data_IF_104561342826
#
_entry.id   IF_104561342826
#
_cell.length_a   1.000
_cell.length_b   1.000
_cell.length_c   1.000
_cell.angle_alpha   90.00
_cell.angle_beta   90.00
_cell.angle_gamma   90.00
#
_symmetry.space_group_name_H-M   'P 1'
#
loop_
_entity.id
_entity.type
_entity.pdbx_description
1 polymer ?
#
# COMPACT_ATOMS: atom_id res chain seq x y z
N UNK A 1 16.06 -29.38 59.62
CA UNK A 1 15.52 -30.00 58.90
C UNK A 1 16.25 -28.69 57.72
N UNK A 2 16.51 -28.62 56.53
CA UNK A 2 16.82 -28.26 55.25
C UNK A 2 15.82 -27.22 54.46
N UNK A 3 15.45 -26.14 54.61
CA UNK A 3 14.46 -25.98 54.02
C UNK A 3 14.59 -25.74 52.26
N UNK A 4 14.12 -26.20 51.55
CA UNK A 4 13.79 -26.35 50.14
C UNK A 4 13.37 -25.03 49.95
N UNK A 5 14.18 -23.63 49.64
CA UNK A 5 13.33 -23.28 48.84
C UNK A 5 12.71 -23.22 47.25
N UNK A 6 11.47 -23.11 46.69
CA UNK A 6 11.09 -23.29 45.64
C UNK A 6 11.72 -22.27 44.82
N UNK A 7 12.45 -22.75 43.77
CA UNK A 7 13.24 -21.75 42.97
C UNK A 7 12.26 -21.15 42.11
N UNK A 8 11.97 -19.97 42.04
CA UNK A 8 10.94 -19.32 41.79
C UNK A 8 11.46 -18.66 40.03
N UNK A 9 12.27 -19.36 39.36
CA UNK A 9 12.75 -19.03 38.00
C UNK A 9 11.45 -18.72 37.08
N UNK A 10 9.91 -19.01 37.19
CA UNK A 10 8.76 -18.94 36.77
C UNK A 10 9.02 -17.20 37.23
N UNK A 11 9.44 -16.42 36.99
CA UNK A 11 9.20 -15.11 36.92
C UNK A 11 8.12 -14.76 35.55
N UNK A 12 6.91 -14.88 35.87
CA UNK A 12 5.91 -14.63 35.16
C UNK A 12 6.37 -13.46 33.92
N UNK A 13 6.54 -14.34 32.41
CA UNK A 13 6.27 -13.99 31.25
C UNK A 13 4.72 -13.11 31.34
N UNK A 14 4.83 -12.15 32.04
CA UNK A 14 4.04 -10.85 31.33
C UNK A 14 3.88 -11.29 29.84
N UNK A 15 3.04 -11.40 29.24
CA UNK A 15 2.81 -11.44 27.58
C UNK A 15 3.11 -10.33 26.98
N UNK A 16 3.84 -10.16 26.59
CA UNK A 16 5.14 -8.95 25.83
C UNK A 16 3.85 -8.19 24.92
N UNK A 17 3.25 -7.66 25.22
CA UNK A 17 2.20 -7.13 24.94
C UNK A 17 3.31 -6.31 22.93
N UNK A 18 2.41 -7.08 21.88
CA UNK A 18 3.60 -6.38 21.03
C UNK A 18 2.71 -4.84 20.77
N UNK A 19 3.74 -4.06 20.17
CA UNK A 19 2.98 -2.78 19.71
C UNK A 19 2.64 -2.60 18.73
N UNK A 20 2.87 -3.57 17.66
CA UNK A 20 2.32 -3.92 16.45
C UNK A 20 1.49 -5.44 16.62
N UNK A 21 0.37 -5.60 16.12
CA UNK A 21 -0.32 -7.12 15.85
C UNK A 21 0.63 -7.87 14.70
N UNK A 22 0.13 -8.58 14.94
CA UNK A 22 1.04 -9.91 13.89
C UNK A 22 0.10 -9.59 12.53
N UNK A 23 -1.23 -9.30 12.56
CA UNK A 23 -2.32 -8.98 11.00
C UNK A 23 -1.76 -7.76 10.68
N UNK A 24 -1.53 -6.49 11.33
CA UNK A 24 -1.42 -5.60 10.92
C UNK A 24 -0.46 -5.11 10.15
N UNK A 25 1.33 -5.88 10.75
CA UNK A 25 2.53 -6.07 10.07
C UNK A 25 2.30 -6.97 9.26
N UNK A 26 1.55 -7.83 8.85
CA UNK A 26 1.35 -9.00 7.39
C UNK A 26 0.60 -7.80 6.50
N UNK A 27 -0.22 -7.38 7.01
CA UNK A 27 -1.47 -6.56 6.15
C UNK A 27 -0.11 -5.24 5.18
N UNK A 28 0.30 -4.50 6.29
CA UNK A 28 1.65 -3.50 5.88
C UNK A 28 2.42 -3.88 5.28
N UNK A 29 3.09 -5.41 4.98
CA UNK A 29 4.11 -5.87 4.25
C UNK A 29 3.43 -5.98 3.23
N UNK A 30 2.74 -6.67 2.63
CA UNK A 30 1.75 -7.85 1.63
C UNK A 30 1.26 -6.24 0.67
N UNK A 31 0.51 -4.98 1.84
CA UNK A 31 0.18 -3.92 0.82
C UNK A 31 1.48 -3.13 0.18
N UNK A 32 2.22 -3.07 0.92
CA UNK A 32 3.30 -2.76 0.07
C UNK A 32 4.45 -3.39 -1.38
N UNK A 33 4.07 -4.63 -0.86
CA UNK A 33 4.23 -5.43 -2.22
C UNK A 33 3.56 -5.52 -3.82
N UNK A 34 2.19 -5.16 -3.05
CA UNK A 34 1.54 -5.12 -3.94
C UNK A 34 1.03 -3.83 -4.61
N UNK A 35 1.41 -2.70 -3.73
CA UNK A 35 1.15 -1.66 -4.35
C UNK A 35 2.28 -1.34 -5.07
N UNK A 36 3.88 -1.53 -4.56
CA UNK A 36 4.94 -1.40 -5.64
C UNK A 36 4.98 -2.16 -6.74
N UNK A 37 4.72 -3.76 -6.61
CA UNK A 37 4.40 -4.52 -7.94
C UNK A 37 3.11 -3.84 -8.86
N UNK A 38 2.24 -3.09 -8.22
CA UNK A 38 1.07 -2.41 -9.36
C UNK A 38 1.92 -1.27 -10.25
N UNK A 39 2.71 -0.12 -9.06
CA UNK A 39 3.25 0.68 -9.60
C UNK A 39 4.24 0.46 -10.47
N UNK A 40 5.36 -0.73 -10.53
CA UNK A 40 6.03 -1.53 -11.37
C UNK A 40 5.31 -1.38 -12.71
N UNK A 41 4.47 -2.53 -13.03
CA UNK A 41 3.20 -2.35 -13.84
C UNK A 41 3.31 -1.21 -14.54
N UNK A 42 2.81 -0.11 -14.05
CA UNK A 42 2.15 0.75 -14.64
C UNK A 42 3.86 1.72 -15.61
N UNK A 43 4.91 1.66 -14.86
CA UNK A 43 6.13 1.96 -15.03
C UNK A 43 6.61 1.74 -16.39
N UNK A 44 6.51 0.28 -15.89
CA UNK A 44 6.87 -0.69 -17.73
C UNK A 44 6.01 -0.61 -18.53
N UNK A 45 4.64 -0.26 -18.55
CA UNK A 45 3.84 -0.17 -19.07
C UNK A 45 3.78 1.18 -20.60
N UNK A 46 4.49 2.20 -19.49
CA UNK A 46 4.46 3.54 -19.81
C UNK A 46 5.70 3.62 -20.63
N UNK A 47 6.99 3.06 -20.38
CA UNK A 47 8.42 2.77 -20.79
C UNK A 47 9.15 2.09 -21.71
N UNK A 48 8.51 1.23 -21.65
CA UNK A 48 9.10 -0.22 -22.09
C UNK A 48 8.22 -0.86 -23.01
N UNK A 49 7.07 -1.37 -22.53
CA UNK A 49 5.72 -1.73 -23.70
C UNK A 49 5.42 -0.62 -24.43
N UNK A 50 5.53 0.77 -24.56
CA UNK A 50 4.97 1.39 -25.41
C UNK A 50 4.60 1.03 -26.97
N UNK A 51 3.89 0.94 -27.55
CA UNK A 51 3.43 0.58 -28.57
C UNK A 51 4.36 0.86 -30.06
N UNK A 52 4.74 2.51 -29.61
CA UNK A 52 5.84 3.13 -30.53
C UNK A 52 7.25 2.17 -30.61
N UNK A 53 7.65 1.95 -29.59
CA UNK A 53 9.05 1.69 -29.09
C UNK A 53 9.43 -0.19 -29.78
N UNK A 54 7.97 -0.86 -29.20
CA UNK A 54 7.96 -2.08 -29.26
C UNK A 54 7.64 -2.60 -30.35
N UNK A 55 6.53 -2.00 -31.14
CA UNK A 55 6.67 -2.39 -32.66
C UNK A 55 7.62 -1.75 -33.56
N UNK A 56 8.60 -0.78 -33.27
CA UNK A 56 9.76 -0.77 -33.60
C UNK A 56 10.91 -1.88 -33.69
N UNK A 57 10.83 -2.25 -32.47
CA UNK A 57 11.89 -3.97 -31.70
C UNK A 57 11.39 -5.09 -32.72
N UNK A 58 10.17 -5.07 -32.39
CA UNK A 58 9.44 -6.64 -33.19
C UNK A 58 9.24 -6.68 -34.68
N UNK A 59 9.17 -5.51 -35.51
CA UNK A 59 9.60 -5.65 -36.40
C UNK A 59 10.62 -5.22 -37.18
N UNK A 60 11.94 -4.83 -36.49
CA UNK A 60 13.56 -4.56 -36.37
C UNK A 60 13.95 -6.19 -36.64
N UNK A 61 13.46 -7.32 -35.19
CA UNK A 61 13.97 -8.44 -34.75
C UNK A 61 13.43 -9.49 -35.92
N UNK A 62 12.15 -9.10 -36.33
CA UNK A 62 11.24 -10.12 -37.46
C UNK A 62 12.00 -10.08 -38.47
N UNK A 63 12.28 -8.64 -38.62
CA UNK A 63 12.72 -9.04 -40.40
C UNK A 63 14.34 -8.89 -40.73
N UNK A 64 15.32 -9.49 -39.39
CA UNK A 64 16.69 -9.95 -39.30
C UNK A 64 16.13 -11.45 -39.31
N UNK A 65 14.98 -12.23 -39.31
CA UNK A 65 14.78 -13.74 -38.82
C UNK A 65 14.02 -14.11 -40.12
N UNK A 66 13.47 -12.79 -41.80
CA UNK A 66 13.53 -13.22 -42.48
C UNK A 66 11.84 -12.97 -43.11
N UNK A 67 11.37 -12.31 -41.61
CA UNK A 67 10.20 -12.04 -41.69
C UNK A 67 9.36 -10.71 -41.48
N UNK A 68 8.98 -10.23 -42.90
CA UNK A 68 8.55 -9.04 -43.15
C UNK A 68 6.77 -8.37 -42.72
N UNK A 69 7.26 -7.78 -41.57
CA UNK A 69 5.64 -7.56 -41.09
C UNK A 69 5.29 -6.17 -41.49
N UNK A 70 3.99 -6.39 -41.83
CA UNK A 70 3.21 -4.27 -41.99
C UNK A 70 3.40 -3.90 -40.47
N UNK A 71 3.16 -2.28 -41.28
CA UNK A 71 3.29 -1.44 -39.73
C UNK A 71 2.02 -2.18 -38.63
N UNK A 72 0.78 -2.41 -39.46
CA UNK A 72 -0.28 -2.35 -38.74
C UNK A 72 -0.08 -4.29 -37.76
N UNK A 73 0.97 -5.09 -38.49
CA UNK A 73 0.85 -5.91 -37.39
C UNK A 73 2.09 -5.87 -36.86
N UNK A 74 2.81 -5.18 -36.62
CA UNK A 74 3.72 -4.70 -36.04
C UNK A 74 2.82 -3.72 -34.54
N UNK A 75 2.53 -3.08 -34.76
CA UNK A 75 1.40 -2.85 -33.66
C UNK A 75 0.67 -3.12 -32.88
N UNK A 76 0.06 -4.51 -33.92
CA UNK A 76 -0.84 -5.20 -33.01
C UNK A 76 -0.44 -6.58 -32.06
N UNK A 77 0.90 -6.41 -32.62
CA UNK A 77 1.81 -7.37 -31.39
C UNK A 77 2.15 -6.36 -30.12
N UNK A 78 2.60 -5.24 -30.94
CA UNK A 78 3.24 -4.43 -29.34
C UNK A 78 1.92 -3.82 -28.70
N UNK A 79 0.76 -3.97 -28.93
CA UNK A 79 -0.54 -3.64 -28.43
C UNK A 79 -0.68 -4.66 -27.28
N UNK A 80 -1.02 -6.35 -27.87
CA UNK A 80 -0.85 -7.29 -27.11
C UNK A 80 0.10 -7.45 -25.86
N UNK A 81 1.54 -7.21 -26.09
CA UNK A 81 1.84 -7.46 -25.38
C UNK A 81 1.80 -5.62 -23.76
N UNK A 82 1.56 -4.94 -24.35
CA UNK A 82 1.10 -3.72 -23.68
C UNK A 82 -0.42 -4.41 -22.74
N UNK A 83 -1.46 -5.36 -23.58
CA UNK A 83 -2.62 -5.48 -22.65
C UNK A 83 -2.29 -6.76 -21.75
N UNK A 84 -1.31 -7.96 -21.73
CA UNK A 84 -0.37 -8.39 -20.99
C UNK A 84 -0.34 -7.53 -20.26
N UNK A 85 0.67 -6.99 -20.13
CA UNK A 85 0.69 -5.90 -18.18
C UNK A 85 -0.10 -5.46 -17.67
N UNK A 86 -1.20 -4.99 -18.43
CA UNK A 86 -2.46 -4.38 -17.69
C UNK A 86 -3.37 -5.47 -17.37
N UNK A 87 -3.18 -7.06 -17.92
CA UNK A 87 -3.52 -8.07 -17.16
C UNK A 87 -3.18 -8.31 -16.01
N UNK A 88 -1.85 -7.57 -15.96
CA UNK A 88 -1.00 -8.13 -14.68
C UNK A 88 -1.54 -6.94 -13.86
N UNK A 89 -1.52 -5.67 -14.03
CA UNK A 89 -2.07 -4.72 -13.08
C UNK A 89 -3.37 -4.79 -12.22
N UNK A 90 -4.22 -5.35 -13.29
CA UNK A 90 -5.46 -6.13 -12.99
C UNK A 90 -5.30 -6.87 -11.96
N UNK A 91 -4.50 -7.86 -12.00
CA UNK A 91 -4.42 -9.28 -11.03
C UNK A 91 -4.08 -8.23 -9.73
N UNK A 92 -3.00 -7.64 -9.82
CA UNK A 92 -2.62 -6.79 -8.56
C UNK A 92 -3.71 -5.94 -7.90
N UNK A 93 -4.36 -5.39 -9.04
CA UNK A 93 -5.57 -4.74 -8.09
C UNK A 93 -6.52 -5.39 -7.24
N UNK A 94 -6.51 -6.97 -7.79
CA UNK A 94 -7.94 -7.52 -7.35
C UNK A 94 -7.14 -8.05 -5.75
N UNK A 95 -5.80 -8.52 -5.76
CA UNK A 95 -5.31 -8.89 -4.48
C UNK A 95 -5.52 -7.89 -3.66
N UNK A 96 -5.55 -5.93 -4.23
CA UNK A 96 -5.87 -5.02 -3.23
C UNK A 96 -6.94 -4.73 -2.99
N UNK A 97 -8.02 -4.85 -3.76
CA UNK A 97 -9.11 -5.29 -3.12
C UNK A 97 -9.21 -5.88 -2.12
N UNK A 98 -9.14 -7.46 -2.25
CA UNK A 98 -8.97 -8.39 -1.03
C UNK A 98 -8.16 -7.88 0.03
N UNK A 99 -7.11 -7.60 -0.32
CA UNK A 99 -6.33 -6.80 0.99
C UNK A 99 -6.94 -5.38 1.94
N UNK A 100 -7.71 -5.07 1.45
CA UNK A 100 -8.74 -3.59 1.58
C UNK A 100 -9.95 -3.66 2.38
N UNK A 101 -10.82 -5.17 1.57
CA UNK A 101 -11.95 -5.97 2.47
C UNK A 101 -11.18 -6.71 3.43
N UNK A 102 -9.99 -7.35 3.76
CA UNK A 102 -9.48 -7.75 4.95
C UNK A 102 -9.40 -7.38 5.54
N UNK A 103 -9.07 -5.44 5.76
CA UNK A 103 -8.67 -5.09 6.55
C UNK A 103 -9.98 -4.53 7.21
N UNK A 104 -11.13 -3.82 6.30
CA UNK A 104 -12.35 -3.30 6.68
C UNK A 104 -12.59 -4.42 7.99
N UNK A 105 -12.80 -5.95 7.67
CA UNK A 105 -13.09 -7.16 8.25
C UNK A 105 -12.45 -6.86 9.63
N UNK A 106 -11.27 -6.79 9.85
CA UNK A 106 -10.12 -6.69 10.76
C UNK A 106 -10.70 -5.01 11.47
N UNK A 107 -10.83 -4.72 10.90
CA UNK A 107 -11.56 -3.44 11.82
C UNK A 107 -12.56 -3.21 12.71
N UNK A 108 -13.47 -4.45 12.14
CA UNK A 108 -14.88 -5.21 12.84
C UNK A 108 -14.50 -5.98 13.84
N UNK A 109 -13.43 -6.48 14.14
CA UNK A 109 -12.71 -7.63 14.99
C UNK A 109 -11.63 -7.52 16.25
N UNK A 110 -10.97 -6.00 15.97
CA UNK A 110 -10.04 -5.93 16.57
C UNK A 110 -10.36 -5.27 17.72
N UNK A 111 -9.60 -5.54 19.00
CA UNK A 111 -10.13 -4.98 20.47
C UNK A 111 -10.08 -3.18 20.23
N UNK A 112 -11.10 -3.37 21.26
CA UNK A 112 -11.26 -1.38 20.87
C UNK A 112 -10.30 -0.09 21.09
N UNK A 113 -9.16 -0.97 21.67
CA UNK A 113 -8.00 0.17 21.40
C UNK A 113 -6.87 0.19 20.40
N UNK A 114 -7.22 -0.87 19.60
CA UNK A 114 -6.59 -1.18 18.06
C UNK A 114 -6.88 -0.43 16.97
N UNK A 115 -8.17 -0.02 17.18
CA UNK A 115 -9.44 0.42 16.39
C UNK A 115 -8.85 1.92 16.03
N UNK A 116 -8.80 1.97 14.42
CA UNK A 116 -8.72 3.19 14.04
C UNK A 116 -9.36 4.63 14.28
N UNK A 117 -10.08 4.32 14.33
CA UNK A 117 -11.56 5.19 14.32
C UNK A 117 -11.04 5.63 16.19
N UNK A 118 -11.14 4.75 17.05
CA UNK A 118 -10.41 5.45 18.07
C UNK A 118 -9.10 6.10 18.96
N UNK A 119 -8.15 5.48 17.89
CA UNK A 119 -6.61 6.47 17.43
C UNK A 119 -7.05 7.77 17.21
N UNK A 120 -7.66 8.10 16.09
CA UNK A 120 -7.71 9.56 15.45
C UNK A 120 -8.71 10.04 16.10
N UNK A 121 -9.97 9.14 16.99
CA UNK A 121 -10.72 10.08 18.04
C UNK A 121 -9.74 10.88 19.13
N UNK A 122 -8.54 9.95 19.46
CA UNK A 122 -8.42 9.98 21.07
C UNK A 122 -7.05 11.14 20.20
N UNK A 123 -6.14 11.13 19.25
CA UNK A 123 -5.01 11.66 18.91
C UNK A 123 -6.10 13.48 18.31
N UNK A 124 -7.13 13.40 18.00
CA UNK A 124 -8.17 14.78 17.96
C UNK A 124 -8.48 15.22 19.18
N UNK A 125 -8.43 14.43 20.13
CA UNK A 125 -9.15 14.97 21.49
C UNK A 125 -7.83 15.28 21.98
N UNK A 126 -6.82 14.69 22.32
CA UNK A 126 -5.46 15.36 22.54
C UNK A 126 -5.03 16.44 22.29
N UNK A 127 -4.90 16.73 20.42
CA UNK A 127 -4.59 17.96 20.12
C UNK A 127 -5.17 19.16 20.32
N UNK A 128 -6.71 19.41 20.23
CA UNK A 128 -7.47 20.20 20.44
C UNK A 128 -7.88 20.61 22.28
N UNK A 129 -7.84 19.40 23.12
CA UNK A 129 -8.30 19.65 24.31
C UNK A 129 -7.30 19.74 25.26
N UNK A 130 -6.20 19.29 25.20
CA UNK A 130 -5.15 18.41 26.52
C UNK A 130 -3.71 19.48 25.80
N UNK A 131 -3.34 20.45 24.97
CA UNK A 131 -2.15 20.99 24.86
C UNK A 131 -1.20 20.78 25.62
N UNK A 132 -0.74 19.61 25.80
CA UNK A 132 0.55 19.09 26.37
C UNK A 132 1.36 18.86 25.01
N UNK A 133 2.64 19.53 25.00
CA UNK A 133 3.75 19.81 24.37
C UNK A 133 3.14 19.96 22.88
N UNK A 134 2.85 21.32 22.40
CA UNK A 134 2.28 21.76 21.46
C UNK A 134 3.13 21.30 19.96
N UNK A 135 4.61 20.93 20.25
CA UNK A 135 5.12 20.24 18.70
C UNK A 135 5.26 18.39 18.96
N UNK A 136 5.16 17.79 19.99
CA UNK A 136 4.76 16.53 19.90
C UNK A 136 3.61 16.07 19.04
N UNK A 137 2.48 17.15 20.43
CA UNK A 137 0.54 17.00 19.63
C UNK A 137 0.63 17.32 17.93
N UNK A 138 1.51 18.30 17.47
CA UNK A 138 1.51 18.16 16.06
C UNK A 138 2.21 17.29 15.02
N UNK A 139 2.85 16.80 15.92
CA UNK A 139 3.98 15.10 14.87
C UNK A 139 2.93 14.18 14.93
N UNK A 140 2.15 13.79 15.97
CA UNK A 140 1.16 12.57 16.27
C UNK A 140 0.12 12.88 15.27
N UNK A 141 -0.42 13.59 15.81
CA UNK A 141 -1.67 14.91 14.47
C UNK A 141 -1.03 14.76 13.07
N UNK A 142 0.08 14.82 12.82
CA UNK A 142 0.38 14.90 10.92
C UNK A 142 1.09 13.80 10.70
N UNK A 143 1.06 12.37 11.67
CA UNK A 143 1.42 11.37 11.17
C UNK A 143 -0.23 10.59 10.97
N UNK A 144 -0.81 10.74 12.06
CA UNK A 144 -2.49 10.17 12.33
C UNK A 144 -2.94 10.64 10.86
N UNK A 145 -2.63 12.23 10.83
CA UNK A 145 -3.50 12.75 9.46
C UNK A 145 -2.82 11.60 7.97
N UNK A 146 -1.81 11.72 7.99
CA UNK A 146 -0.97 10.83 6.63
C UNK A 146 -1.32 9.47 6.81
N UNK A 147 -2.13 8.66 8.01
CA UNK A 147 -2.42 7.34 7.81
C UNK A 147 -4.15 7.48 7.27
N UNK A 148 -4.71 8.62 7.96
CA UNK A 148 -5.61 8.86 7.04
C UNK A 148 -6.22 8.76 6.06
N UNK A 149 -5.23 9.85 5.15
CA UNK A 149 -5.33 10.23 3.67
C UNK A 149 -4.82 9.27 2.74
N UNK A 150 -3.89 7.97 3.59
CA UNK A 150 -3.18 6.85 2.63
C UNK A 150 -4.48 6.28 2.48
N UNK A 151 -5.40 5.63 3.66
CA UNK A 151 -7.10 4.86 3.39
C UNK A 151 -7.58 5.72 2.56
N UNK A 152 -7.59 7.35 2.49
CA UNK A 152 -8.63 7.34 1.81
C UNK A 152 -8.22 7.27 0.29
N UNK A 153 -7.26 7.44 -0.05
CA UNK A 153 -6.35 7.01 -1.18
C UNK A 153 -6.52 5.74 -1.61
N UNK A 154 -6.40 4.88 -1.32
CA UNK A 154 -6.47 3.44 -0.96
C UNK A 154 -7.79 3.21 -1.49
N UNK A 155 -8.45 3.26 -0.65
CA UNK A 155 -10.14 3.59 -1.33
C UNK A 155 -10.40 3.48 -2.75
N UNK A 156 -10.00 4.78 -3.10
CA UNK A 156 -10.68 5.49 -4.50
C UNK A 156 -10.05 4.77 -5.26
N UNK A 157 -8.26 4.56 -5.24
CA UNK A 157 -7.56 3.25 -5.95
C UNK A 157 -8.82 1.89 -6.51
N UNK A 158 -9.05 1.11 -4.96
CA UNK A 158 -9.17 0.18 -5.60
C UNK A 158 -11.01 0.23 -5.94
N UNK A 159 -11.50 1.10 -5.24
CA UNK A 159 -13.15 1.49 -6.55
C UNK A 159 -12.60 1.82 -7.78
N UNK A 160 -12.41 3.13 -8.18
CA UNK A 160 -11.72 3.29 -9.47
C UNK A 160 -10.82 2.17 -10.07
N UNK A 161 -10.25 1.36 -9.54
CA UNK A 161 -9.76 -0.03 -10.38
C UNK A 161 -10.64 -0.94 -10.77
N UNK A 162 -11.33 -1.02 -9.63
CA UNK A 162 -12.47 -2.25 -10.11
C UNK A 162 -13.42 -1.80 -11.20
N UNK A 163 -13.82 -0.63 -11.37
CA UNK A 163 -14.57 -0.06 -11.90
C UNK A 163 -13.79 -0.13 -13.27
N UNK A 164 -13.07 0.27 -13.34
CA UNK A 164 -12.08 -0.06 -14.86
C UNK A 164 -11.77 -1.48 -15.42
N UNK A 165 -12.02 -2.41 -13.98
CA UNK A 165 -11.62 -3.89 -14.60
C UNK A 165 -12.76 -4.65 -15.12
N UNK A 166 -14.04 -3.96 -14.38
CA UNK A 166 -15.92 -4.17 -15.00
C UNK A 166 -16.15 -3.24 -16.02
N UNK A 167 -15.34 -2.47 -16.98
CA UNK A 167 -15.83 -1.26 -17.61
C UNK A 167 -16.85 -1.99 -19.14
N UNK A 168 -16.52 -3.42 -19.23
CA UNK A 168 -17.16 -3.77 -20.04
C UNK A 168 -18.12 -4.96 -19.74
N UNK A 169 -18.32 -4.85 -18.79
CA UNK A 169 -19.08 -5.80 -17.98
C UNK A 169 -20.77 -5.02 -17.84
N UNK A 170 -20.69 -3.82 -17.74
CA UNK A 170 -21.90 -3.12 -17.22
C UNK A 170 -21.86 -1.86 -17.93
N UNK A 171 -22.94 -1.76 -19.06
CA UNK A 171 -23.38 -0.33 -19.68
C UNK A 171 -22.86 0.93 -19.21
N UNK A 172 -23.67 0.86 -18.05
CA UNK A 172 -23.39 1.93 -16.95
C UNK A 172 -22.48 2.68 -17.50
N UNK A 173 -21.21 1.91 -17.25
CA UNK A 173 -19.56 2.37 -16.95
C UNK A 173 -19.06 2.91 -18.20
N UNK A 174 -19.69 2.75 -19.03
CA UNK A 174 -19.30 3.00 -20.35
C UNK A 174 -19.30 5.03 -20.13
N UNK A 175 -19.98 5.42 -19.95
CA UNK A 175 -20.20 6.98 -20.16
C UNK A 175 -19.53 7.47 -18.77
N UNK A 176 -18.68 6.76 -17.41
CA UNK A 176 -17.96 7.52 -17.14
C UNK A 176 -16.58 7.33 -16.74
N UNK A 177 -16.26 6.09 -17.88
CA UNK A 177 -14.96 5.07 -18.01
C UNK A 177 -14.18 6.52 -17.68
N UNK A 178 -13.80 7.30 -18.64
CA UNK A 178 -13.01 8.39 -19.26
C UNK A 178 -12.68 9.60 -17.54
N UNK A 179 -13.78 9.87 -17.30
CA UNK A 179 -13.78 10.40 -15.83
C UNK A 179 -12.97 9.36 -14.90
N UNK A 180 -13.00 8.33 -14.67
CA UNK A 180 -12.37 7.11 -13.88
C UNK A 180 -11.34 7.08 -14.24
N UNK A 181 -11.15 6.72 -15.12
CA UNK A 181 -9.20 6.85 -15.64
C UNK A 181 -8.61 7.94 -15.00
N UNK A 182 -8.76 9.04 -15.38
CA UNK A 182 -8.29 10.42 -14.73
C UNK A 182 -8.22 10.59 -13.64
N UNK A 183 -8.86 9.92 -12.82
CA UNK A 183 -8.77 9.77 -11.57
C UNK A 183 -8.37 9.07 -11.01
N UNK A 184 -8.18 7.94 -11.19
CA UNK A 184 -7.43 6.68 -11.09
C UNK A 184 -5.75 7.00 -11.09
N UNK A 185 -5.87 7.47 -12.63
CA UNK A 185 -4.02 7.89 -12.70
C UNK A 185 -3.79 9.08 -11.54
N UNK A 186 -4.83 10.31 -11.97
CA UNK A 186 -4.39 11.20 -10.52
C UNK A 186 -4.40 10.94 -9.47
N UNK A 187 -4.77 9.79 -8.81
CA UNK A 187 -5.05 9.10 -7.22
C UNK A 187 -3.57 8.97 -7.27
N UNK A 188 -2.86 7.80 -8.69
CA UNK A 188 -1.84 7.10 -8.50
C UNK A 188 -0.69 8.02 -8.25
N UNK A 189 -0.88 9.66 -8.65
CA UNK A 189 0.91 10.48 -8.53
C UNK A 189 0.26 10.78 -7.26
N UNK A 190 -0.95 10.83 -6.16
CA UNK A 190 -1.01 11.39 -5.11
C UNK A 190 0.02 9.84 -4.78
N UNK A 191 -0.50 9.04 -4.45
CA UNK A 191 0.18 7.78 -3.59
C UNK A 191 1.93 7.76 -3.92
N UNK A 192 1.80 8.20 -5.39
CA UNK A 192 3.72 8.56 -5.06
C UNK A 192 4.04 9.30 -4.60
N UNK A 193 3.53 10.52 -4.03
CA UNK A 193 3.79 11.42 -3.52
C UNK A 193 3.59 11.21 -1.76
N UNK A 194 3.02 10.57 -1.68
CA UNK A 194 2.66 9.59 -0.24
C UNK A 194 3.48 8.64 0.39
N UNK A 195 4.11 7.97 -0.78
CA UNK A 195 5.16 6.62 -0.75
C UNK A 195 6.28 7.34 -0.50
N UNK A 196 6.94 9.02 -0.90
CA UNK A 196 8.24 9.61 -1.02
C UNK A 196 7.83 10.37 0.41
N UNK A 197 6.99 10.72 1.02
CA UNK A 197 6.86 11.41 2.20
C UNK A 197 6.93 10.43 3.28
N UNK A 198 6.23 8.95 3.37
CA UNK A 198 6.36 8.33 3.84
C UNK A 198 7.92 7.53 4.36
N UNK A 199 8.36 7.44 3.03
CA UNK A 199 10.02 6.86 3.53
C UNK A 199 10.78 7.94 4.16
N UNK A 200 10.21 9.59 3.74
CA UNK A 200 11.24 10.10 3.78
C UNK A 200 11.20 10.28 5.79
N UNK A 201 9.81 10.53 5.97
CA UNK A 201 9.49 10.27 7.35
C UNK A 201 10.10 9.37 8.31
N UNK A 202 9.87 8.14 7.73
CA UNK A 202 10.68 6.34 8.14
C UNK A 202 12.31 6.53 8.25
N UNK A 203 12.62 7.35 7.48
CA UNK A 203 13.81 7.77 7.54
C UNK A 203 14.89 8.66 8.61
N UNK A 204 13.98 9.65 8.56
CA UNK A 204 14.22 10.87 9.72
C UNK A 204 14.33 10.29 10.83
N UNK A 205 12.51 9.09 11.06
CA UNK A 205 12.72 8.96 12.48
C UNK A 205 13.62 7.95 13.03
N UNK A 206 14.36 7.05 11.99
CA UNK A 206 14.98 5.71 11.98
C UNK A 206 16.57 6.61 12.58
N UNK A 207 16.59 7.89 12.24
CA UNK A 207 18.37 8.80 12.20
C UNK A 207 17.96 9.48 13.31
N UNK A 208 16.91 9.78 13.75
CA UNK A 208 17.11 11.09 15.26
C UNK A 208 16.94 10.38 16.37
N UNK A 209 15.70 9.74 16.75
CA UNK A 209 15.16 9.70 18.16
C UNK A 209 13.93 8.54 18.44
N UNK A 210 14.30 7.41 17.47
CA UNK A 210 13.33 6.34 17.21
C UNK A 210 13.86 5.36 16.63
N UNK A 211 14.94 4.79 16.82
CA UNK A 211 16.01 3.54 16.48
C UNK A 211 15.25 2.39 16.63
N UNK A 212 14.86 1.38 15.25
CA UNK A 212 14.33 0.22 14.89
C UNK A 212 13.17 0.30 14.99
N UNK A 213 12.45 1.69 13.85
CA UNK A 213 11.08 1.39 13.65
C UNK A 213 10.68 0.33 12.46
N UNK A 214 11.48 0.56 11.63
CA UNK A 214 10.96 -0.74 10.69
C UNK A 214 11.42 -1.79 11.11
N UNK A 215 12.20 -2.43 12.69
CA UNK A 215 12.29 -3.51 12.60
C UNK A 215 11.07 -3.97 14.21
N UNK A 216 10.50 -2.82 14.36
CA UNK A 216 9.57 -3.29 15.43
C UNK A 216 8.32 -3.43 14.19
N UNK A 217 8.13 -2.77 13.27
CA UNK A 217 7.32 -2.90 12.38
C UNK A 217 7.81 -4.47 11.85
N UNK A 218 8.68 -5.01 11.62
CA UNK A 218 9.18 -6.73 10.97
C UNK A 218 8.57 -7.68 11.97
N UNK A 219 9.09 -6.64 13.36
CA UNK A 219 9.05 -8.03 14.76
C UNK A 219 7.79 -7.50 15.74
N UNK A 220 7.26 -6.27 15.68
CA UNK A 220 6.18 -6.29 16.59
C UNK A 220 6.41 -4.73 17.76
N UNK A 221 7.54 -4.69 17.80
CA UNK A 221 7.70 -4.07 18.78
C UNK A 221 7.87 -4.62 20.43
N UNK A 222 8.40 -4.08 21.38
CA UNK A 222 7.98 -4.11 22.73
C UNK A 222 7.63 -2.74 23.06
N UNK A 223 6.01 -3.25 23.84
CA UNK A 223 5.30 -2.27 24.32
C UNK A 223 6.15 -1.13 25.30
N UNK A 224 6.65 -1.97 25.92
CA UNK A 224 7.24 -1.22 27.02
C UNK A 224 8.31 -0.49 27.07
N UNK A 225 8.41 -0.13 25.84
CA UNK A 225 10.04 1.25 25.25
C UNK A 225 9.11 2.15 24.83
N UNK A 226 7.52 2.28 24.70
CA UNK A 226 6.71 3.19 24.17
C UNK A 226 6.66 4.34 25.02
#
# INVERSE_FOLDING_TARGET
MTFIEPNNKEAQEIPKNKRYSVSIRLWHWLNFIVISGSLATVLINATITDNRNVSGIISAELQKNGVSLTAQQGKSAAHALSDSVWAVHIYFGYVLAALFLFRIILEFFELADQKLIRKIKAAYHQYHVIKQNRMLARHELTVKSLYATFYVLLFIMVITGLFLAFEDALVAYRSIRHSVKEVHGFCMYLILAFIFVHLLGVIMAEQKDGRGIVSDMINGGDSSKA
#
